data_IF_139162823669
#
_entry.id   IF_139162823669
#
_cell.length_a   1.000
_cell.length_b   1.000
_cell.length_c   1.000
_cell.angle_alpha   90.00
_cell.angle_beta   90.00
_cell.angle_gamma   90.00
#
_symmetry.space_group_name_H-M   'P 1'
#
loop_
_entity.id
_entity.type
_entity.pdbx_description
1 polymer ?
#
# COMPACT_ATOMS: atom_id res chain seq x y z
N UNK A 1 12.60 -8.66 -21.62
CA UNK A 1 12.89 -8.32 -19.87
C UNK A 1 13.49 -6.93 -20.27
N UNK A 2 14.02 -6.67 -21.10
CA UNK A 2 14.64 -4.99 -20.68
C UNK A 2 13.56 -4.02 -20.67
N UNK A 3 12.75 -4.14 -21.22
CA UNK A 3 11.43 -2.52 -20.70
C UNK A 3 10.73 -2.94 -20.03
N UNK A 4 10.92 -4.57 -18.81
CA UNK A 4 9.97 -4.59 -17.56
C UNK A 4 10.04 -3.76 -16.46
N UNK A 5 11.41 -3.31 -16.29
CA UNK A 5 11.80 -2.43 -15.16
C UNK A 5 11.59 -1.01 -15.08
N UNK A 6 11.63 -0.76 -16.35
CA UNK A 6 10.79 0.85 -16.63
C UNK A 6 9.55 0.67 -16.32
N UNK A 7 8.62 -0.29 -16.61
CA UNK A 7 7.28 -0.35 -16.65
C UNK A 7 6.96 -0.37 -14.75
N UNK A 8 7.96 -1.64 -14.38
CA UNK A 8 7.80 -1.04 -12.69
C UNK A 8 8.25 0.41 -11.97
N UNK A 9 9.33 0.81 -12.61
CA UNK A 9 9.18 2.25 -12.30
C UNK A 9 8.33 3.14 -12.37
N UNK A 10 7.53 3.35 -13.38
CA UNK A 10 6.62 4.02 -13.76
C UNK A 10 5.65 3.93 -12.81
N UNK A 11 4.84 2.65 -12.91
CA UNK A 11 3.77 2.25 -11.76
C UNK A 11 4.49 2.54 -10.26
N UNK A 12 5.68 2.38 -9.82
CA UNK A 12 6.27 2.48 -8.24
C UNK A 12 6.37 4.20 -7.64
N UNK A 13 6.57 4.89 -9.18
CA UNK A 13 6.36 6.17 -9.15
C UNK A 13 5.62 7.09 -9.32
N UNK A 14 4.23 6.35 -10.40
CA UNK A 14 2.84 6.60 -10.09
C UNK A 14 2.22 6.47 -8.55
N UNK A 15 2.26 4.84 -7.91
CA UNK A 15 2.00 5.41 -6.50
C UNK A 15 2.13 5.68 -5.79
N UNK A 16 3.50 6.34 -5.92
CA UNK A 16 4.01 7.24 -4.45
C UNK A 16 3.92 8.38 -4.77
N UNK A 17 3.69 9.12 -5.94
CA UNK A 17 2.96 10.23 -6.43
C UNK A 17 1.33 10.60 -5.74
N UNK A 18 0.81 9.25 -6.41
CA UNK A 18 -0.61 9.04 -6.05
C UNK A 18 -0.50 9.40 -4.44
N UNK A 19 -0.18 8.56 -3.86
CA UNK A 19 -0.06 8.54 -1.98
C UNK A 19 0.04 10.06 -1.66
N UNK A 20 0.53 10.93 -1.51
CA UNK A 20 1.47 12.16 -1.82
C UNK A 20 0.13 13.09 -2.19
N UNK A 21 -0.27 13.30 -3.78
CA UNK A 21 -1.72 13.81 -3.51
C UNK A 21 -2.83 13.54 -2.71
N UNK A 22 -2.86 12.21 -2.80
CA UNK A 22 -4.10 12.09 -1.61
C UNK A 22 -3.96 13.14 -0.28
N UNK A 23 -1.94 12.42 0.27
CA UNK A 23 -2.25 12.89 1.52
C UNK A 23 -2.73 14.27 1.90
N UNK A 24 -2.72 15.23 0.33
CA UNK A 24 -2.89 16.67 0.50
C UNK A 24 -4.31 16.65 0.43
N UNK A 25 -5.08 15.74 0.42
CA UNK A 25 -6.74 16.45 0.67
C UNK A 25 -7.20 16.80 2.62
N UNK A 26 -8.08 17.55 1.97
CA UNK A 26 -8.44 17.62 3.24
C UNK A 26 -9.65 16.26 4.10
N UNK A 27 -9.98 17.30 5.52
CA UNK A 27 -10.79 15.84 5.81
C UNK A 27 -11.91 15.62 5.26
N UNK A 28 -12.54 16.37 4.92
CA UNK A 28 -13.86 16.38 4.05
C UNK A 28 -13.52 16.17 2.68
N UNK A 29 -12.55 15.67 1.63
CA UNK A 29 -12.23 15.40 0.36
C UNK A 29 -11.93 13.67 1.14
N UNK A 30 -11.71 13.47 1.68
CA UNK A 30 -10.80 12.58 2.61
C UNK A 30 -12.07 11.38 2.81
N UNK A 31 -12.95 11.95 2.90
CA UNK A 31 -14.41 11.26 3.85
C UNK A 31 -15.30 10.81 2.48
N UNK A 32 -15.29 12.19 1.97
CA UNK A 32 -15.75 12.14 0.23
C UNK A 32 -15.17 10.84 -1.00
N UNK A 33 -14.02 10.33 -0.67
CA UNK A 33 -13.74 9.62 -1.44
C UNK A 33 -13.73 8.13 -0.57
N UNK A 34 -13.53 7.96 0.86
CA UNK A 34 -13.99 6.59 1.48
C UNK A 34 -15.64 6.56 1.61
N UNK A 35 -16.36 7.29 1.01
CA UNK A 35 -17.56 7.29 1.47
C UNK A 35 -17.68 6.50 -0.23
N UNK A 36 -17.86 7.10 -1.40
CA UNK A 36 -17.81 6.87 -2.50
C UNK A 36 -17.08 5.02 -2.64
N UNK A 37 -16.50 4.57 -1.64
CA UNK A 37 -15.19 3.53 -2.04
C UNK A 37 -16.77 2.72 -1.03
N UNK A 38 -16.82 2.59 -0.34
CA UNK A 38 -18.04 2.29 0.56
C UNK A 38 -19.27 1.82 -0.21
N UNK A 39 -19.66 2.93 -0.40
CA UNK A 39 -20.99 2.80 -1.28
C UNK A 39 -20.68 1.45 -2.47
N UNK A 40 -19.62 1.43 -3.61
CA UNK A 40 -19.44 0.86 -4.41
C UNK A 40 -19.56 -1.16 -3.43
N UNK A 41 -18.42 -1.09 -2.47
CA UNK A 41 -18.57 -2.27 -1.78
C UNK A 41 -19.65 -2.45 -0.94
N UNK A 42 -20.42 -1.75 0.17
CA UNK A 42 -21.54 -1.98 0.37
C UNK A 42 -22.55 -2.68 -0.78
N UNK A 43 -22.81 -2.18 -1.37
CA UNK A 43 -23.59 -2.48 -2.90
C UNK A 43 -23.17 -3.54 -3.80
N UNK A 44 -21.93 -4.31 -4.01
CA UNK A 44 -21.76 -4.75 -4.23
C UNK A 44 -21.30 -6.22 -3.76
N UNK A 45 -21.24 -6.18 -1.86
CA UNK A 45 -21.75 -7.06 -1.39
C UNK A 45 -23.13 -7.47 -1.17
N UNK A 46 -23.99 -6.78 -1.38
CA UNK A 46 -25.16 -6.38 -1.33
C UNK A 46 -26.21 -7.26 -2.54
N UNK A 47 -25.47 -7.23 -3.72
CA UNK A 47 -26.11 -7.22 -5.20
C UNK A 47 -25.87 -8.95 -4.97
N UNK A 48 -24.17 -9.71 -4.37
CA UNK A 48 -23.84 -10.83 -4.20
C UNK A 48 -24.55 -12.06 -3.29
N UNK A 49 -25.06 -11.15 -1.50
CA UNK A 49 -25.18 -11.90 -1.07
C UNK A 49 -26.80 -12.21 -1.05
N UNK A 50 -27.56 -13.48 -1.09
CA UNK A 50 -29.10 -13.86 -0.95
C UNK A 50 -29.48 -13.56 -0.37
N UNK A 51 -30.44 -12.98 -0.17
CA UNK A 51 -31.57 -12.60 0.77
C UNK A 51 -31.61 -10.78 0.89
N UNK A 52 -32.64 -10.36 2.06
CA UNK A 52 -32.60 -9.31 1.85
C UNK A 52 -32.65 -8.11 2.74
N UNK A 53 -31.25 -8.60 3.40
CA UNK A 53 -30.51 -8.38 4.12
C UNK A 53 -29.13 -7.93 3.82
N UNK A 54 -29.51 -6.12 4.12
CA UNK A 54 -28.08 -5.70 3.27
C UNK A 54 -26.82 -5.92 4.58
N UNK A 55 -25.67 -5.54 4.41
CA UNK A 55 -24.19 -5.60 5.32
C UNK A 55 -24.82 -4.32 6.40
N UNK A 56 -24.94 -3.33 6.15
CA UNK A 56 -25.29 -2.28 6.96
C UNK A 56 -26.33 -2.87 8.10
N UNK A 57 -27.40 -4.01 8.28
CA UNK A 57 -27.71 -4.07 8.88
C UNK A 57 -27.21 -4.72 10.15
N UNK A 58 -26.24 -5.38 9.53
CA UNK A 58 -25.41 -6.18 10.92
C UNK A 58 -24.32 -5.33 11.21
N UNK A 59 -23.95 -4.46 10.36
CA UNK A 59 -22.22 -3.19 10.93
C UNK A 59 -23.15 -1.59 10.66
N UNK A 60 -22.54 -0.96 11.85
CA UNK A 60 -22.45 0.51 11.77
C UNK A 60 -21.66 0.76 10.45
N UNK A 61 -22.85 1.84 9.42
CA UNK A 61 -22.02 2.34 8.12
C UNK A 61 -20.80 2.82 8.47
N UNK A 62 -20.50 3.94 9.59
CA UNK A 62 -19.39 4.66 9.81
C UNK A 62 -18.03 3.72 10.74
N UNK A 63 -18.30 2.36 11.00
CA UNK A 63 -17.38 1.23 11.05
C UNK A 63 -16.88 0.79 9.98
N UNK A 64 -18.08 0.65 8.47
CA UNK A 64 -17.48 0.15 7.18
C UNK A 64 -16.70 1.21 7.05
N UNK A 65 -17.14 2.33 6.91
CA UNK A 65 -16.65 3.46 6.17
C UNK A 65 -14.68 3.75 6.93
N UNK A 66 -14.76 3.51 8.50
CA UNK A 66 -13.16 3.61 8.95
C UNK A 66 -12.46 2.14 8.62
N UNK A 67 -13.11 1.07 8.48
CA UNK A 67 -12.70 -0.04 8.32
C UNK A 67 -12.17 0.20 6.45
N UNK A 68 -13.19 0.33 5.73
CA UNK A 68 -12.69 0.70 3.98
C UNK A 68 -11.34 1.27 4.06
N UNK A 69 -11.77 2.48 4.72
CA UNK A 69 -10.09 3.60 4.67
C UNK A 69 -8.98 3.39 5.16
N UNK A 70 -9.06 2.81 6.68
CA UNK A 70 -7.79 1.86 6.87
C UNK A 70 -7.32 0.99 5.90
N UNK A 71 -8.22 -0.43 5.93
CA UNK A 71 -7.83 -1.46 5.45
C UNK A 71 -7.42 -1.03 3.53
N UNK A 72 -8.22 -0.64 2.86
CA UNK A 72 -7.94 -0.07 1.62
C UNK A 72 -6.72 1.15 0.97
N UNK A 73 -7.46 2.41 1.80
CA UNK A 73 -6.52 3.65 1.52
C UNK A 73 -5.28 3.71 2.23
N UNK A 74 -5.08 3.18 3.80
CA UNK A 74 -3.53 3.29 4.27
C UNK A 74 -2.95 1.82 3.73
N UNK A 75 -3.54 0.62 4.63
CA UNK A 75 -2.53 -0.84 4.01
C UNK A 75 -2.69 -1.02 2.89
N UNK A 76 -3.94 -1.35 2.12
CA UNK A 76 -3.86 -1.88 0.70
C UNK A 76 -2.76 -1.01 -0.11
N UNK A 77 -2.92 0.68 -0.15
CA UNK A 77 -2.21 1.04 -1.25
C UNK A 77 -0.83 1.28 -0.82
N UNK A 78 -0.05 0.95 0.38
CA UNK A 78 1.40 0.61 0.92
C UNK A 78 1.56 -0.83 0.37
N UNK A 79 0.77 -1.72 0.26
CA UNK A 79 0.96 -2.67 -0.02
C UNK A 79 1.19 -3.11 -1.21
N UNK A 80 0.41 -2.06 -2.15
CA UNK A 80 0.63 -2.34 -3.57
C UNK A 80 1.90 -1.41 -4.21
N UNK A 81 2.35 -0.74 -3.05
CA UNK A 81 3.92 0.32 -3.39
C UNK A 81 4.83 -0.37 -2.98
N UNK A 82 4.55 -1.34 -1.95
CA UNK A 82 5.74 -2.49 -1.45
C UNK A 82 5.65 -3.44 -2.75
N UNK A 83 5.21 -4.32 -3.51
CA UNK A 83 5.61 -4.65 -4.53
C UNK A 83 5.77 -4.11 -5.91
N UNK A 84 5.80 -2.93 -6.13
CA UNK A 84 6.14 -2.52 -7.64
C UNK A 84 7.69 -1.75 -7.04
N UNK A 85 8.01 -1.61 -5.53
CA UNK A 85 8.95 -1.06 -4.91
C UNK A 85 10.20 -2.21 -5.19
N UNK A 86 9.53 -3.24 -4.60
CA UNK A 86 10.03 -4.95 -4.56
C UNK A 86 11.03 -4.94 -6.43
N UNK A 87 9.73 -5.15 -6.86
CA UNK A 87 10.04 -5.16 -8.31
C UNK A 87 10.78 -4.60 -9.07
N UNK A 88 10.85 -2.96 -8.42
CA UNK A 88 11.79 -2.09 -9.20
C UNK A 88 12.99 -2.64 -8.60
N UNK A 89 13.22 -2.46 -7.60
CA UNK A 89 14.63 -2.09 -6.74
C UNK A 89 15.57 -4.21 -7.04
N UNK A 90 14.68 -4.86 -7.10
CA UNK A 90 15.32 -6.17 -7.75
C UNK A 90 15.78 -5.82 -9.05
N UNK A 91 15.26 -5.72 -9.91
CA UNK A 91 15.44 -5.46 -11.41
C UNK A 91 16.77 -4.15 -11.41
N UNK A 92 17.17 -2.87 -11.06
CA UNK A 92 17.69 -2.24 -11.06
C UNK A 92 19.25 -2.10 -9.94
N UNK A 93 18.84 -2.46 -9.32
CA UNK A 93 20.20 -2.99 -8.04
C UNK A 93 20.63 -4.43 -8.28
N UNK A 94 22.14 -4.32 -8.77
CA UNK A 94 23.09 -5.67 -8.99
C UNK A 94 22.68 -6.48 -7.06
N UNK A 95 23.31 -5.58 -6.66
CA UNK A 95 23.50 -6.31 -5.16
C UNK A 95 22.60 -6.36 -4.01
N UNK A 96 21.78 -7.46 -4.18
CA UNK A 96 20.51 -7.91 -3.64
C UNK A 96 20.29 -7.80 -2.16
N UNK A 97 21.18 -7.38 -1.49
CA UNK A 97 21.14 -7.17 0.09
C UNK A 97 21.39 -5.61 0.03
N UNK A 98 21.72 -5.02 -0.46
CA UNK A 98 21.65 -3.28 -0.62
C UNK A 98 20.05 -3.03 -1.46
N UNK A 99 19.41 -3.43 -2.33
CA UNK A 99 18.18 -3.75 -2.57
C UNK A 99 17.59 -3.91 -1.60
N UNK A 100 17.57 -4.89 -0.61
CA UNK A 100 16.48 -5.02 0.40
C UNK A 100 16.28 -4.19 1.55
N UNK A 101 17.53 -3.58 1.57
CA UNK A 101 17.79 -2.17 2.97
C UNK A 101 17.56 -1.01 2.47
N UNK A 102 17.50 -0.54 0.93
CA UNK A 102 16.70 0.57 0.74
C UNK A 102 15.35 0.48 0.43
N UNK A 103 14.78 -0.65 0.38
CA UNK A 103 13.25 -1.18 -0.17
C UNK A 103 12.61 -0.63 1.54
N UNK A 104 13.36 -1.18 2.38
CA UNK A 104 12.87 -1.30 3.83
C UNK A 104 13.12 0.10 4.53
N UNK A 105 13.62 0.47 3.87
CA UNK A 105 14.30 2.24 4.61
C UNK A 105 13.00 3.30 3.32
N UNK A 106 12.87 3.18 2.44
CA UNK A 106 12.17 3.87 1.39
C UNK A 106 10.51 3.65 1.71
N UNK A 107 10.19 2.33 2.45
CA UNK A 107 9.12 2.29 2.43
C UNK A 107 8.58 2.95 4.10
N UNK A 108 9.51 2.78 5.16
CA UNK A 108 9.28 3.64 6.43
C UNK A 108 9.37 5.36 5.77
N UNK A 109 10.22 5.50 5.05
CA UNK A 109 10.30 6.83 5.16
C UNK A 109 8.97 7.27 4.03
N UNK A 110 8.41 6.95 3.36
CA UNK A 110 7.58 6.89 2.35
C UNK A 110 6.19 6.70 3.55
N UNK A 111 5.98 5.79 4.37
CA UNK A 111 5.25 6.23 5.32
C UNK A 111 5.12 7.42 6.31
N UNK A 112 6.62 7.76 6.64
CA UNK A 112 6.46 8.83 7.69
C UNK A 112 5.65 10.16 6.89
N UNK A 113 6.35 9.93 5.55
CA UNK A 113 6.22 11.70 4.99
C UNK A 113 4.78 11.47 4.37
N UNK A 114 4.06 10.31 4.02
CA UNK A 114 2.82 10.85 3.71
C UNK A 114 2.18 11.39 5.20
N UNK A 115 2.31 10.90 6.48
CA UNK A 115 1.66 11.53 7.69
C UNK A 115 1.83 12.83 7.76
N UNK A 116 3.30 12.94 7.84
CA UNK A 116 3.41 14.57 7.63
C UNK A 116 2.85 15.37 6.53
N UNK A 117 2.70 14.93 5.67
CA UNK A 117 1.65 15.55 4.96
C UNK A 117 0.67 15.97 5.14
N UNK A 118 -0.31 14.99 6.19
CA UNK A 118 -1.63 15.36 6.21
C UNK A 118 -1.51 15.95 7.49
N UNK A 119 -0.06 16.84 8.30
CA UNK A 119 -0.90 18.25 8.54
C UNK A 119 -0.79 19.17 7.81
N UNK A 120 -0.65 19.19 6.76
CA UNK A 120 -0.49 20.67 6.02
C UNK A 120 -2.53 20.60 5.53
N UNK A 121 -3.54 20.27 5.09
CA UNK A 121 -4.87 20.05 5.11
C UNK A 121 -5.43 20.13 6.31
N UNK A 122 -6.50 21.49 6.40
CA UNK A 122 -7.21 21.77 7.43
C UNK A 122 -8.14 20.33 7.55
N UNK A 123 -8.47 20.40 9.14
CA UNK A 123 -9.18 19.19 9.48
C UNK A 123 -8.47 17.68 9.67
N UNK A 124 -7.22 17.65 9.45
CA UNK A 124 -6.17 16.57 9.50
C UNK A 124 -5.15 16.58 10.38
N UNK A 125 -4.66 15.41 10.69
CA UNK A 125 -2.94 15.55 11.43
C UNK A 125 -2.88 14.25 11.37
N UNK A 126 -1.26 13.67 11.67
CA UNK A 126 -0.53 12.79 11.32
C UNK A 126 -1.12 12.09 12.55
N UNK A 127 -0.72 10.73 12.22
CA UNK A 127 -1.63 9.70 13.25
C UNK A 127 -0.19 8.50 13.02
N UNK A 128 0.58 8.73 14.70
CA UNK A 128 1.54 6.88 15.08
C UNK A 128 0.94 5.67 13.93
N UNK A 129 -0.45 5.84 14.94
CA UNK A 129 -1.04 4.28 14.42
C UNK A 129 -1.10 4.15 12.59
N UNK A 130 -1.58 5.42 11.84
CA UNK A 130 -1.49 4.78 10.57
C UNK A 130 -0.26 4.82 9.84
N UNK A 131 1.01 5.58 10.59
CA UNK A 131 2.05 4.95 9.81
C UNK A 131 2.58 3.97 10.54
N UNK A 132 2.02 3.04 11.41
CA UNK A 132 2.62 2.01 11.66
C UNK A 132 1.59 0.74 10.30
N UNK A 133 0.21 1.35 10.24
CA UNK A 133 -0.65 0.39 9.24
C UNK A 133 -0.43 0.89 7.88
N UNK A 134 0.64 1.94 7.33
CA UNK A 134 0.70 2.09 6.26
C UNK A 134 2.43 0.97 6.36
N UNK A 135 3.11 1.49 6.82
CA UNK A 135 4.35 0.44 6.60
C UNK A 135 3.71 -1.52 6.88
N UNK A 136 3.33 -1.58 8.03
CA UNK A 136 2.50 -3.37 7.64
C UNK A 136 2.02 -3.92 6.33
N UNK A 137 1.31 -2.55 5.32
CA UNK A 137 0.85 -3.15 3.81
C UNK A 137 2.46 -3.31 3.23
N UNK A 138 2.97 -2.41 3.61
CA UNK A 138 4.52 -2.61 2.82
C UNK A 138 5.60 -3.64 3.10
N UNK A 139 5.03 -3.71 4.37
CA UNK A 139 6.35 -4.72 4.83
C UNK A 139 5.69 -6.18 4.83
N UNK A 140 4.40 -6.87 4.55
CA UNK A 140 4.11 -7.74 3.91
C UNK A 140 4.28 -7.96 2.55
N UNK A 141 4.07 -6.91 1.57
CA UNK A 141 4.84 -6.87 0.38
C UNK A 141 6.59 -7.45 -0.04
N UNK A 142 7.17 -6.83 1.24
CA UNK A 142 8.51 -7.41 0.83
C UNK A 142 8.50 -8.77 1.83
N UNK A 143 8.00 -9.39 2.00
CA UNK A 143 8.14 -10.77 2.89
C UNK A 143 7.48 -11.24 1.81
N UNK A 144 6.44 -11.32 0.92
CA UNK A 144 5.86 -11.99 0.10
C UNK A 144 6.61 -12.36 -1.13
N UNK A 145 6.61 -10.83 -1.43
CA UNK A 145 7.77 -10.33 -3.06
C UNK A 145 9.57 -11.07 -2.51
N UNK A 146 9.71 -10.60 -1.45
CA UNK A 146 11.27 -10.80 -0.72
C UNK A 146 11.24 -12.56 -1.66
N UNK A 147 10.49 -13.46 -0.93
CA UNK A 147 10.28 -15.15 -0.64
C UNK A 147 9.99 -15.50 -2.37
N UNK A 148 9.40 -14.61 -3.01
CA UNK A 148 9.27 -15.32 -4.57
C UNK A 148 10.68 -14.71 -4.95
N UNK A 149 11.12 -13.84 -5.05
CA UNK A 149 12.12 -13.38 -5.69
C UNK A 149 13.86 -13.12 -5.50
N UNK A 150 13.86 -12.72 -3.97
CA UNK A 150 15.10 -13.10 -3.46
C UNK A 150 15.52 -14.47 -2.85
N UNK A 151 14.74 -15.27 -2.56
CA UNK A 151 15.06 -16.83 -1.79
C UNK A 151 15.51 -17.33 -3.02
N UNK A 152 14.65 -17.16 -4.16
CA UNK A 152 15.46 -18.22 -4.92
C UNK A 152 16.70 -17.72 -5.36
N UNK A 153 17.09 -16.48 -5.64
CA UNK A 153 18.63 -15.83 -6.41
C UNK A 153 19.75 -16.17 -5.38
N UNK A 154 18.83 -16.20 -3.58
CA UNK A 154 20.07 -16.43 -2.81
C UNK A 154 20.79 -18.13 -2.80
N UNK A 155 19.89 -18.83 -2.61
CA UNK A 155 19.77 -20.35 -2.92
C UNK A 155 20.80 -20.88 -4.37
N UNK A 156 20.65 -20.08 -5.47
CA UNK A 156 21.40 -20.23 -6.87
C UNK A 156 22.84 -20.01 -6.56
N UNK A 157 22.60 -19.13 -5.66
CA UNK A 157 24.05 -18.57 -5.61
C UNK A 157 24.89 -19.38 -4.59
N UNK A 158 24.23 -19.63 -3.65
CA UNK A 158 25.21 -20.28 -2.44
C UNK A 158 25.68 -21.81 -3.13
N UNK A 159 24.99 -22.57 -4.01
CA UNK A 159 25.42 -23.92 -4.42
C UNK A 159 26.56 -23.68 -5.69
N UNK A 160 26.90 -22.18 -6.01
CA UNK A 160 27.95 -21.82 -6.71
C UNK A 160 29.10 -21.77 -6.28
N UNK A 161 29.33 -21.23 -4.86
CA UNK A 161 30.35 -21.60 -4.06
C UNK A 161 30.48 -22.45 -3.17
N UNK A 162 30.06 -23.87 -3.19
CA UNK A 162 30.00 -25.21 -2.38
C UNK A 162 30.71 -26.02 -3.77
#
# INVERSE_FOLDING_TARGET
>A
MKYLKYIFLVIYIFITLFIFIKSFENSEQSSNTSDQVTDVIVGTIDGITPGDESITDKFDINDIKIFVRKAIGHFGIFLLLGIFSCLTYYYFINKKLISMIIIIVTGFITSLISECIQTIPEGRGPSISDVFLNYAGYAISIVVVGVILYLPYYIKNKKVVS
#
